data_IF_839450994911
#
_entry.id   IF_839450994911
#
_cell.length_a   1.000
_cell.length_b   1.000
_cell.length_c   1.000
_cell.angle_alpha   90.00
_cell.angle_beta   90.00
_cell.angle_gamma   90.00
#
_symmetry.space_group_name_H-M   'P 1'
#
loop_
_entity.id
_entity.type
_entity.pdbx_description
1 polymer ?
#
# COMPACT_ATOMS: atom_id res chain seq x y z
N UNK A 1 6.23 24.07 -19.84
CA UNK A 1 5.18 23.60 -18.64
C UNK A 1 5.38 22.65 -17.85
N UNK A 2 5.32 23.77 -16.26
CA UNK A 2 6.19 22.31 -15.55
C UNK A 2 4.64 21.92 -15.06
N UNK A 3 4.64 20.85 -14.82
CA UNK A 3 3.90 19.67 -14.35
C UNK A 3 3.81 19.84 -13.23
N UNK A 4 2.61 20.88 -12.15
CA UNK A 4 2.48 21.05 -11.03
C UNK A 4 2.12 19.70 -10.56
N UNK A 5 2.63 18.66 -9.96
CA UNK A 5 2.45 17.80 -9.76
C UNK A 5 1.50 17.54 -7.95
N UNK A 6 0.78 17.63 -7.87
CA UNK A 6 -0.09 17.47 -6.01
C UNK A 6 1.06 16.69 -5.49
N UNK A 7 1.70 17.36 -4.53
CA UNK A 7 2.46 16.85 -3.65
C UNK A 7 1.65 15.48 -2.91
N UNK A 8 2.06 14.91 -2.33
CA UNK A 8 1.75 13.32 -1.86
C UNK A 8 1.16 14.41 -0.65
N UNK A 9 -0.58 14.29 -0.23
CA UNK A 9 -1.19 14.48 1.16
C UNK A 9 -0.02 14.24 2.99
N UNK A 10 -0.21 14.83 3.82
CA UNK A 10 0.27 14.17 5.25
C UNK A 10 -0.98 13.98 5.81
N UNK A 11 -1.08 12.74 6.08
CA UNK A 11 -2.48 11.78 7.07
C UNK A 11 -1.48 11.65 8.37
N UNK A 12 -2.21 11.62 8.90
CA UNK A 12 -1.84 11.62 10.57
C UNK A 12 -3.04 10.57 11.31
N UNK A 13 -2.29 9.93 11.83
CA UNK A 13 -3.14 9.03 12.65
C UNK A 13 -2.74 8.84 14.61
N UNK A 14 -3.03 8.45 15.25
CA UNK A 14 -2.60 8.29 16.63
C UNK A 14 -1.02 7.65 16.35
N UNK A 15 -0.63 7.08 15.96
CA UNK A 15 0.70 6.48 16.46
C UNK A 15 1.86 6.52 14.73
N UNK A 16 0.86 6.83 13.65
CA UNK A 16 1.61 7.14 12.90
C UNK A 16 1.55 8.62 11.76
N UNK A 17 2.86 8.58 10.56
CA UNK A 17 2.50 9.72 9.86
C UNK A 17 2.45 8.69 8.23
N UNK A 18 1.47 8.75 7.52
CA UNK A 18 1.83 8.83 6.18
C UNK A 18 1.89 9.55 5.24
N UNK A 19 2.93 9.79 4.59
CA UNK A 19 3.20 10.47 3.52
C UNK A 19 3.83 10.25 2.43
N UNK A 20 4.33 11.52 1.68
CA UNK A 20 5.39 11.31 -0.20
C UNK A 20 6.14 10.74 0.62
N UNK A 21 7.15 10.06 -0.76
CA UNK A 21 8.21 9.70 -0.43
C UNK A 21 9.26 10.71 -0.47
N UNK A 22 10.19 10.19 0.04
CA UNK A 22 11.86 11.37 0.27
C UNK A 22 12.74 10.52 0.09
N UNK A 23 14.23 11.11 -0.80
CA UNK A 23 15.02 10.12 -0.96
C UNK A 23 16.01 9.57 0.31
N UNK A 24 15.84 9.95 1.54
CA UNK A 24 16.17 9.45 2.84
C UNK A 24 15.23 7.75 2.93
N UNK A 25 14.19 7.25 2.22
CA UNK A 25 13.45 6.23 2.62
C UNK A 25 14.00 5.36 1.68
N UNK A 26 14.61 5.03 0.71
CA UNK A 26 15.82 4.07 -0.33
C UNK A 26 15.93 3.18 0.35
N UNK A 27 16.80 3.78 1.16
CA UNK A 27 17.68 2.55 2.13
C UNK A 27 16.97 1.51 2.82
N UNK A 28 15.90 2.49 3.68
CA UNK A 28 15.03 1.60 4.79
C UNK A 28 14.44 0.94 3.77
N UNK A 29 13.39 0.99 2.62
CA UNK A 29 12.89 0.53 1.61
C UNK A 29 13.49 -0.57 0.77
N UNK A 30 14.91 -0.47 0.68
CA UNK A 30 15.66 -1.00 0.03
C UNK A 30 16.03 -2.55 0.94
N UNK A 31 16.29 -2.43 2.15
CA UNK A 31 16.16 -3.10 3.02
C UNK A 31 15.50 -4.01 3.34
N UNK A 32 14.26 -3.45 3.75
CA UNK A 32 12.96 -4.21 3.70
C UNK A 32 12.19 -5.30 2.22
N UNK A 33 12.89 -4.65 1.32
CA UNK A 33 12.77 -5.52 0.13
C UNK A 33 13.72 -7.15 -0.05
N UNK A 34 14.69 -6.90 0.39
CA UNK A 34 15.96 -7.64 0.95
C UNK A 34 15.31 -8.43 1.06
N UNK A 35 14.09 -9.18 2.15
CA UNK A 35 13.74 -9.84 3.20
C UNK A 35 13.02 -10.59 2.15
N UNK A 36 12.99 -11.68 2.05
CA UNK A 36 12.51 -12.95 1.32
C UNK A 36 10.82 -13.20 1.53
N UNK A 37 10.62 -13.20 3.08
CA UNK A 37 9.62 -13.55 3.67
C UNK A 37 8.38 -12.07 3.10
N UNK A 38 9.09 -10.88 3.33
CA UNK A 38 8.43 -9.67 2.90
C UNK A 38 8.09 -9.55 1.38
N UNK A 39 9.00 -9.65 0.10
CA UNK A 39 8.79 -9.83 -0.61
C UNK A 39 8.18 -10.59 -1.37
N UNK A 40 8.24 -11.89 -0.82
CA UNK A 40 7.43 -13.50 -1.28
C UNK A 40 5.83 -12.40 -2.04
N UNK A 41 5.20 -11.81 -1.50
CA UNK A 41 3.69 -11.27 -2.43
C UNK A 41 4.13 -9.91 -2.68
N UNK A 42 4.70 -9.23 -2.72
CA UNK A 42 5.02 -8.28 -2.89
C UNK A 42 5.81 -7.34 -3.76
N UNK A 43 6.22 -8.60 -4.71
CA UNK A 43 7.30 -8.43 -5.75
C UNK A 43 7.25 -9.20 -7.20
N UNK A 44 7.54 -8.96 -8.35
CA UNK A 44 7.44 -10.04 -9.61
C UNK A 44 8.13 -10.81 -9.35
N UNK A 45 9.16 -10.95 -8.85
CA UNK A 45 10.23 -12.12 -8.47
C UNK A 45 9.99 -13.02 -7.79
N UNK A 46 8.88 -12.66 -6.52
CA UNK A 46 8.39 -13.39 -5.07
C UNK A 46 9.76 -13.81 -4.36
N UNK A 47 10.77 -12.94 -4.45
CA UNK A 47 11.84 -13.21 -3.48
C UNK A 47 12.59 -11.79 -3.52
N UNK A 48 13.64 -11.83 -2.49
CA UNK A 48 14.21 -10.33 -2.19
C UNK A 48 14.78 -9.96 -3.21
N UNK A 49 14.60 -7.94 -3.29
CA UNK A 49 15.55 -7.66 -4.64
C UNK A 49 16.31 -6.83 -4.03
N UNK A 50 17.20 -7.22 -4.99
CA UNK A 50 18.41 -6.40 -5.09
C UNK A 50 18.80 -4.79 -4.96
N UNK A 51 19.73 -4.39 -4.45
CA UNK A 51 19.61 -2.82 -4.55
C UNK A 51 18.67 -2.07 -5.51
N UNK A 52 19.58 -2.56 -7.41
CA UNK A 52 19.15 -1.80 -8.08
C UNK A 52 17.25 -1.97 -8.66
N UNK A 53 17.00 -3.26 -8.24
CA UNK A 53 15.75 -3.78 -8.35
C UNK A 53 14.38 -2.77 -7.29
N UNK A 54 14.97 -2.63 -6.34
CA UNK A 54 14.31 -1.80 -5.52
C UNK A 54 14.51 -0.33 -5.67
N UNK A 55 16.07 -0.11 -5.96
CA UNK A 55 15.20 1.57 -6.81
C UNK A 55 14.41 1.29 -7.73
N UNK A 56 14.33 0.50 -8.52
CA UNK A 56 13.04 0.01 -10.04
C UNK A 56 11.89 0.84 -9.53
N UNK A 57 11.43 -0.51 -8.40
CA UNK A 57 10.22 -0.20 -7.33
C UNK A 57 10.29 1.01 -6.66
N UNK A 58 11.42 1.77 -6.23
CA UNK A 58 10.84 2.54 -5.36
C UNK A 58 10.23 3.98 -6.80
N UNK A 59 11.17 4.19 -7.55
CA UNK A 59 10.79 5.16 -8.98
C UNK A 59 9.13 4.95 -9.26
N UNK A 60 9.19 3.76 -9.59
CA UNK A 60 7.78 3.32 -10.09
C UNK A 60 6.49 3.80 -9.31
N UNK A 61 7.03 3.69 -7.95
CA UNK A 61 6.02 4.20 -6.53
C UNK A 61 6.00 5.76 -6.65
N UNK A 62 7.09 6.38 -6.88
CA UNK A 62 7.01 7.93 -6.85
C UNK A 62 6.55 8.22 -8.40
N UNK A 63 6.57 7.76 -9.60
CA UNK A 63 6.32 7.96 -10.77
C UNK A 63 4.95 7.92 -10.43
N UNK A 64 3.99 6.69 -9.90
CA UNK A 64 2.69 6.41 -9.82
C UNK A 64 2.08 8.02 -9.25
N UNK A 65 2.34 8.87 -8.37
CA UNK A 65 2.12 9.70 -7.43
C UNK A 65 1.98 10.32 -8.35
N UNK A 66 3.27 10.74 -9.12
CA UNK A 66 3.27 12.02 -10.34
C UNK A 66 2.37 11.54 -11.94
N UNK A 67 2.06 10.43 -11.97
CA UNK A 67 1.07 10.48 -12.93
C UNK A 67 -0.29 9.94 -12.89
N UNK A 68 -0.60 9.65 -11.55
CA UNK A 68 -2.04 9.66 -10.99
C UNK A 68 -2.60 10.23 -10.07
N UNK A 69 -1.79 11.20 -9.51
CA UNK A 69 -2.13 12.03 -7.85
C UNK A 69 -2.61 10.83 -7.39
N UNK A 70 -2.38 9.77 -6.74
CA UNK A 70 -2.52 9.06 -6.14
C UNK A 70 -1.28 7.92 -6.06
N UNK A 71 -0.94 7.03 -4.63
CA UNK A 71 0.22 6.43 -4.94
C UNK A 71 0.51 5.77 -3.39
N UNK A 72 1.16 4.93 -3.18
CA UNK A 72 1.59 3.96 -2.01
C UNK A 72 1.87 5.74 -1.00
N UNK A 73 1.53 5.76 0.14
CA UNK A 73 2.48 6.63 1.29
C UNK A 73 3.51 5.80 1.99
N UNK A 74 4.56 6.25 2.36
CA UNK A 74 5.35 5.89 3.41
C UNK A 74 4.84 6.10 4.76
N UNK A 75 4.74 4.63 5.46
CA UNK A 75 4.69 4.74 6.83
C UNK A 75 5.46 5.18 8.05
N UNK A 76 5.26 6.04 8.54
CA UNK A 76 6.13 6.92 9.58
C UNK A 76 5.74 6.30 10.90
N UNK A 77 6.34 5.91 11.89
CA UNK A 77 5.95 5.98 13.18
C UNK A 77 6.09 7.43 13.94
N UNK A 78 5.43 8.23 14.15
CA UNK A 78 5.15 9.48 14.57
C UNK A 78 6.12 9.48 15.94
N UNK A 79 6.02 9.22 16.56
CA UNK A 79 7.01 9.02 18.14
C UNK A 79 8.28 9.41 17.53
N UNK A 80 8.90 8.60 16.65
CA UNK A 80 10.78 8.22 16.84
C UNK A 80 11.32 8.48 15.51
N UNK A 81 10.18 9.13 14.21
CA UNK A 81 10.36 9.11 12.85
C UNK A 81 11.23 7.83 11.91
N UNK A 82 10.55 6.73 12.54
CA UNK A 82 11.14 5.64 12.20
C UNK A 82 10.30 5.02 11.25
N UNK A 83 10.81 4.80 9.80
CA UNK A 83 10.51 3.73 8.53
C UNK A 83 9.48 2.81 8.74
N UNK A 84 8.22 2.74 8.81
CA UNK A 84 7.44 1.21 9.08
C UNK A 84 7.09 0.60 7.37
N UNK A 85 7.49 0.99 6.45
CA UNK A 85 6.80 0.73 5.56
C UNK A 85 6.32 1.27 4.62
N UNK A 86 5.08 0.58 3.68
CA UNK A 86 4.43 1.83 2.32
C UNK A 86 2.99 1.10 2.63
N UNK A 87 2.04 2.53 2.66
CA UNK A 87 0.53 1.48 2.58
C UNK A 87 -0.22 2.75 1.50
N UNK A 88 -1.14 2.33 1.10
CA UNK A 88 -1.90 3.35 0.47
C UNK A 88 -2.33 2.87 -1.06
N UNK A 89 -2.98 4.07 -1.97
CA UNK A 89 -3.66 3.59 -3.50
C UNK A 89 -2.30 3.36 -4.42
N UNK A 90 -3.08 2.21 -5.13
CA UNK A 90 -2.64 1.82 -6.65
C UNK A 90 -3.46 1.80 -7.55
N UNK A 91 -3.21 2.42 -8.62
CA UNK A 91 -4.58 2.08 -9.51
C UNK A 91 -3.34 2.01 -10.93
N UNK A 92 -2.34 1.04 -11.38
CA UNK A 92 -1.94 0.75 -12.50
C UNK A 92 -2.89 0.33 -13.61
N UNK A 93 -2.55 0.55 -14.74
CA UNK A 93 -3.27 0.48 -16.47
C UNK A 93 -3.03 -1.24 -16.28
N UNK A 94 -4.84 -1.40 -16.05
CA UNK A 94 -4.87 -3.52 -15.98
C UNK A 94 -5.19 -3.79 -15.00
N UNK A 95 -4.90 -2.70 -13.88
CA UNK A 95 -5.63 -3.87 -12.57
C UNK A 95 -7.24 -3.08 -12.44
N UNK A 96 -7.40 -4.58 -11.03
CA UNK A 96 -8.96 -5.03 -11.58
C UNK A 96 -9.99 -3.36 -10.78
N UNK A 97 -9.46 -2.65 -9.92
CA UNK A 97 -9.91 -1.78 -9.48
C UNK A 97 -8.74 -0.29 -8.95
N UNK A 98 -9.42 0.59 -7.68
CA UNK A 98 -8.79 1.05 -7.31
C UNK A 98 -7.96 0.50 -5.97
N UNK A 99 -7.14 0.06 -5.84
CA UNK A 99 -6.45 -1.04 -4.83
C UNK A 99 -5.91 -0.01 -3.60
N UNK A 100 -6.50 -0.29 -2.55
CA UNK A 100 -5.10 -0.14 -1.25
C UNK A 100 -4.84 -1.47 -0.79
N UNK A 101 -2.87 -0.95 -0.93
CA UNK A 101 -2.35 -2.36 -0.77
C UNK A 101 -1.18 -1.82 0.33
N UNK A 102 -0.59 -3.05 1.46
CA UNK A 102 0.35 -2.35 2.26
C UNK A 102 1.07 -3.63 2.66
N UNK A 103 2.27 -2.78 3.10
CA UNK A 103 3.46 -3.60 3.22
C UNK A 103 4.62 -3.63 4.00
N UNK A 104 4.89 -3.95 5.41
CA UNK A 104 5.59 -2.85 6.21
C UNK A 104 6.62 -4.19 6.76
N UNK A 105 8.11 -3.53 7.24
CA UNK A 105 8.77 -4.05 7.51
C UNK A 105 9.07 -5.11 8.57
N UNK A 106 10.20 -5.92 8.87
CA UNK A 106 9.88 -7.23 9.31
C UNK A 106 9.66 -6.65 10.98
N UNK A 107 10.23 -6.02 11.28
CA UNK A 107 10.16 -4.95 12.75
C UNK A 107 9.20 -4.37 13.47
N UNK A 108 8.41 -3.93 12.42
CA UNK A 108 6.68 -2.98 12.45
C UNK A 108 5.59 -4.21 12.49
N UNK A 109 6.19 -5.00 12.09
CA UNK A 109 4.90 -6.57 11.70
C UNK A 109 3.83 -6.39 13.24
N UNK A 110 2.61 -7.32 13.39
CA UNK A 110 2.08 -8.17 14.50
C UNK A 110 1.45 -6.81 15.85
N UNK A 111 1.79 -5.69 15.03
CA UNK A 111 1.75 -4.31 16.31
C UNK A 111 0.13 -3.13 15.64
N UNK A 112 -0.28 -3.86 14.70
CA UNK A 112 -1.47 -3.52 13.66
C UNK A 112 -1.21 -2.13 13.23
N UNK A 113 -0.26 -1.79 12.71
CA UNK A 113 -0.14 -0.31 12.05
C UNK A 113 -0.49 -0.57 10.52
N UNK A 114 -0.03 -1.57 9.92
CA UNK A 114 -1.09 -2.09 8.79
C UNK A 114 -2.47 -1.75 8.65
N UNK A 115 -3.05 -1.72 9.70
CA UNK A 115 -4.85 -2.01 9.73
C UNK A 115 -4.86 -0.14 9.81
N UNK A 116 -4.03 0.19 10.61
CA UNK A 116 -4.50 1.83 11.30
C UNK A 116 -3.56 2.34 9.79
N UNK A 117 -3.02 2.00 9.13
CA UNK A 117 -2.31 3.41 8.24
C UNK A 117 -2.97 3.17 6.69
N UNK A 118 -3.84 1.84 6.85
CA UNK A 118 -4.94 1.23 5.93
C UNK A 118 -6.55 1.70 5.90
N UNK A 119 -6.52 1.74 7.05
CA UNK A 119 -7.92 2.90 7.51
C UNK A 119 -7.99 4.31 7.07
N UNK A 120 -6.78 4.68 7.26
CA UNK A 120 -6.63 6.21 7.30
C UNK A 120 -6.11 6.82 5.86
N UNK A 121 -5.67 5.50 4.98
CA UNK A 121 -5.50 5.45 3.12
C UNK A 121 -6.83 5.48 2.89
N UNK A 122 -7.53 4.47 3.23
CA UNK A 122 -9.24 4.41 2.67
C UNK A 122 -9.99 5.49 2.85
N UNK A 123 -9.60 5.98 3.98
CA UNK A 123 -10.90 7.50 4.04
C UNK A 123 -10.55 8.29 3.31
N UNK A 124 -9.24 9.18 3.09
CA UNK A 124 -8.86 9.70 2.44
C UNK A 124 -9.00 9.44 1.27
N UNK A 125 -8.86 7.97 0.54
CA UNK A 125 -9.05 7.87 -0.80
C UNK A 125 -10.98 7.77 -1.28
N UNK A 126 -11.45 7.55 -0.50
CA UNK A 126 -13.11 7.58 -0.43
C UNK A 126 -13.01 9.36 -0.70
N UNK A 127 -12.36 9.97 -0.10
CA UNK A 127 -12.80 11.42 -0.06
C UNK A 127 -12.89 12.15 -0.85
N UNK A 128 -11.01 11.78 -1.25
CA UNK A 128 -10.34 12.28 -2.60
C UNK A 128 -10.67 11.87 -3.95
N UNK A 129 -10.89 10.94 -4.05
CA UNK A 129 -11.50 10.01 -5.39
C UNK A 129 -12.65 9.76 -5.81
N UNK A 130 -13.78 10.20 -6.56
CA UNK A 130 -14.76 9.85 -6.79
C UNK A 130 -15.29 7.86 -7.51
N UNK A 131 -15.00 6.67 -5.97
CA UNK A 131 -14.34 5.63 -6.46
C UNK A 131 -15.50 4.90 -5.74
N UNK A 132 -16.54 3.97 -5.98
CA UNK A 132 -17.65 3.76 -5.66
C UNK A 132 -16.97 2.52 -4.60
N UNK A 133 -15.78 1.89 -5.08
CA UNK A 133 -15.75 0.66 -4.38
C UNK A 133 -13.92 0.38 -3.95
N UNK A 134 -13.23 0.01 -3.31
CA UNK A 134 -11.85 -0.05 -3.04
C UNK A 134 -11.50 -1.69 -2.79
N UNK A 135 -10.49 -1.99 -3.81
CA UNK A 135 -9.77 -2.95 -3.75
C UNK A 135 -8.76 -3.60 -2.76
N UNK A 136 -8.47 -4.91 -2.65
CA UNK A 136 -6.81 -5.43 -1.96
C UNK A 136 -6.95 -6.70 -2.81
N UNK A 137 -5.86 -6.85 -3.62
CA UNK A 137 -5.64 -7.62 -4.15
C UNK A 137 -4.44 -8.60 -3.56
N UNK A 138 -5.39 -10.27 -3.06
CA UNK A 138 -4.24 -10.40 -1.76
C UNK A 138 -3.83 -12.09 -2.62
N UNK A 139 -3.01 -12.67 -1.70
CA UNK A 139 -2.67 -13.96 -2.59
C UNK A 139 -3.23 -14.75 -1.35
N UNK A 140 -3.45 -16.20 -1.91
CA UNK A 140 -4.24 -16.80 -1.02
C UNK A 140 -3.65 -17.30 -0.11
N UNK A 141 -1.85 -17.83 -0.14
CA UNK A 141 -1.68 -17.66 1.17
C UNK A 141 -0.86 -17.44 2.00
N UNK A 142 -1.52 -15.55 1.31
CA UNK A 142 -0.87 -14.19 2.49
C UNK A 142 -2.22 -14.11 3.56
N UNK A 143 -2.23 -15.42 4.69
CA UNK A 143 -3.00 -15.23 5.40
C UNK A 143 -3.16 -13.72 6.50
N UNK A 144 -1.59 -13.08 6.87
CA UNK A 144 -1.74 -12.12 7.70
C UNK A 144 -2.34 -10.95 6.74
N UNK A 145 -2.19 -10.47 5.33
CA UNK A 145 -2.59 -9.81 4.44
C UNK A 145 -4.36 -9.89 4.82
N UNK A 146 -4.98 -11.22 4.78
CA UNK A 146 -6.79 -11.64 4.84
C UNK A 146 -7.13 -10.87 6.40
N UNK A 147 -6.05 -10.99 7.29
CA UNK A 147 -6.00 -10.63 8.46
C UNK A 147 -6.69 -9.04 8.69
N UNK A 148 -6.05 -8.67 8.31
CA UNK A 148 -5.85 -6.87 7.90
C UNK A 148 -6.95 -6.85 7.14
N UNK A 149 -7.10 -7.17 5.72
CA UNK A 149 -8.25 -7.02 5.07
C UNK A 149 -9.87 -7.33 6.39
N UNK A 150 -10.00 -8.27 6.72
CA UNK A 150 -11.35 -8.56 7.78
C UNK A 150 -11.00 -7.45 8.88
N UNK A 151 -9.95 -6.79 9.18
CA UNK A 151 -10.00 -5.96 10.57
C UNK A 151 -10.81 -4.84 9.88
N UNK A 152 -10.10 -4.42 8.63
CA UNK A 152 -10.89 -2.76 6.97
C UNK A 152 -12.20 -3.18 7.12
N UNK A 153 -13.18 -4.24 7.44
CA UNK A 153 -14.15 -4.95 7.07
C UNK A 153 -14.30 -4.85 5.52
N UNK A 154 -13.32 -5.47 4.78
CA UNK A 154 -13.20 -5.87 3.43
C UNK A 154 -13.97 -7.22 3.53
N UNK A 155 -14.69 -7.63 2.12
CA UNK A 155 -14.97 -8.79 1.92
C UNK A 155 -14.16 -9.41 0.73
N UNK A 156 -13.90 -10.84 0.76
CA UNK A 156 -13.63 -11.77 -0.32
C UNK A 156 -14.34 -11.71 -1.36
N UNK A 157 -13.97 -11.06 -2.62
CA UNK A 157 -15.61 -11.75 -3.78
C UNK A 157 -15.01 -12.50 -4.38
N UNK A 158 -15.44 -13.17 -5.52
CA UNK A 158 -15.18 -14.23 -6.58
C UNK A 158 -14.68 -13.42 -7.43
N UNK A 159 -13.95 -12.87 -7.44
CA UNK A 159 -13.34 -12.13 -8.35
C UNK A 159 -11.99 -12.45 -8.54
N UNK A 160 -11.08 -12.69 -9.37
CA UNK A 160 -9.65 -13.33 -9.24
C UNK A 160 -9.20 -12.70 -10.08
N UNK A 161 -7.38 -11.86 -9.49
CA UNK A 161 -6.30 -11.34 -10.77
C UNK A 161 -5.26 -11.54 -10.38
N UNK A 162 -4.15 -11.70 -11.67
CA UNK A 162 -2.68 -12.08 -11.49
C UNK A 162 -2.03 -10.89 -12.07
N UNK A 163 -1.76 -10.53 -10.34
CA UNK A 163 -1.22 -9.04 -10.60
C UNK A 163 0.56 -9.70 -10.83
N UNK A 164 1.51 -10.34 -10.91
CA UNK A 164 2.14 -11.03 -11.32
C UNK A 164 2.26 -12.07 -11.36
N UNK A 165 2.61 -13.63 -10.82
CA UNK A 165 2.75 -14.97 -11.23
C UNK A 165 1.63 -15.87 -10.81
N UNK A 166 1.18 -15.55 -9.62
CA UNK A 166 -0.18 -16.26 -9.43
C UNK A 166 -1.29 -15.93 -9.08
N UNK A 167 -1.97 -16.22 -9.61
CA UNK A 167 -3.65 -16.11 -9.09
C UNK A 167 -4.03 -15.36 -7.71
N UNK A 168 -4.57 -13.83 -7.01
CA UNK A 168 -4.72 -13.59 -5.81
C UNK A 168 -6.58 -13.10 -5.94
N UNK A 169 -6.96 -13.57 -4.46
CA UNK A 169 -7.96 -13.18 -4.56
C UNK A 169 -8.42 -11.31 -4.36
N UNK A 170 -9.65 -10.95 -4.93
CA UNK A 170 -10.01 -10.15 -5.05
C UNK A 170 -10.66 -9.79 -3.52
N UNK A 171 -10.37 -8.18 -2.48
CA UNK A 171 -11.31 -8.26 -1.40
C UNK A 171 -11.66 -6.71 -1.89
N UNK A 172 -12.83 -6.63 -1.40
CA UNK A 172 -13.34 -5.54 -1.67
C UNK A 172 -13.85 -4.18 -0.08
N UNK A 173 -13.59 -3.17 -0.44
CA UNK A 173 -14.93 -2.26 0.33
C UNK A 173 -15.30 -1.17 -0.24
N UNK A 174 -17.46 -1.42 -0.05
CA UNK A 174 -17.71 -0.33 -0.95
C UNK A 174 -17.97 1.14 -0.08
N UNK A 175 -17.75 1.94 -1.05
CA UNK A 175 -18.22 3.23 -0.27
C UNK A 175 -19.34 3.39 0.66
N UNK A 176 -20.14 3.00 0.38
CA UNK A 176 -21.67 2.56 1.24
C UNK A 176 -21.76 1.78 2.72
N UNK A 177 -20.63 1.01 2.14
CA UNK A 177 -20.02 0.55 3.82
C UNK A 177 -19.02 1.04 4.72
N UNK A 178 -18.54 2.07 3.80
CA UNK A 178 -17.49 2.57 4.70
C UNK A 178 -17.85 3.67 5.93
N UNK A 179 -17.96 3.33 7.47
CA UNK A 179 -17.90 4.16 8.14
C UNK A 179 -17.77 6.03 8.01
N UNK A 180 -18.87 6.46 7.99
CA UNK A 180 -18.78 8.22 7.78
C UNK A 180 -18.34 8.58 9.18
N UNK A 181 -17.26 9.58 9.32
CA UNK A 181 -16.71 10.00 10.30
C UNK A 181 -17.82 11.04 11.36
#
# INVERSE_FOLDING_TARGET
MTLGTPAAPTLATERLILRGWRPDDFEPYAAMLADDETARFITVQGRGLTRPEAWNETAWLVGHWQLLGCGMFVVEERSTGAFLGRVGPLRPPGWPDFEIAWSLAPGARGRGYATEAARAAIGWSFEAFPVDRIVSVIHPLNQASQKVALRLGQRRTDESFTPFRDPCDVWEMRREDWPRP
#
